data_IF_323453132084
#
_entry.id   IF_323453132084
#
_cell.length_a   1.000
_cell.length_b   1.000
_cell.length_c   1.000
_cell.angle_alpha   90.00
_cell.angle_beta   90.00
_cell.angle_gamma   90.00
#
_symmetry.space_group_name_H-M   'P 1'
#
loop_
_entity.id
_entity.type
_entity.pdbx_description
1 polymer ?
#
# COMPACT_ATOMS: atom_id res chain seq x y z
N UNK A 1 -71.66 -42.62 -20.05
CA UNK A 1 -71.73 -41.28 -20.02
C UNK A 1 -69.97 -40.99 -20.03
N UNK A 2 -69.63 -40.05 -21.00
CA UNK A 2 -68.86 -39.51 -20.64
C UNK A 2 -68.47 -37.67 -20.39
N UNK A 3 -67.90 -37.59 -19.40
CA UNK A 3 -67.58 -35.91 -19.04
C UNK A 3 -66.58 -35.62 -19.55
N UNK A 4 -66.59 -34.44 -20.91
CA UNK A 4 -65.31 -34.18 -21.05
C UNK A 4 -65.16 -32.76 -20.03
N UNK A 5 -64.18 -32.59 -19.30
CA UNK A 5 -63.63 -31.55 -19.19
C UNK A 5 -62.79 -30.71 -19.74
N UNK A 6 -63.17 -29.75 -20.16
CA UNK A 6 -62.64 -28.32 -20.86
C UNK A 6 -61.77 -27.56 -19.66
N UNK A 7 -60.23 -27.98 -20.15
CA UNK A 7 -59.31 -26.92 -19.26
C UNK A 7 -59.21 -25.45 -20.33
N UNK A 8 -59.40 -24.35 -19.94
CA UNK A 8 -59.04 -23.09 -19.92
C UNK A 8 -57.40 -22.93 -19.30
N UNK A 9 -56.66 -22.56 -20.63
CA UNK A 9 -55.04 -22.45 -20.54
C UNK A 9 -55.10 -20.48 -20.71
N UNK A 10 -55.35 -20.30 -19.54
CA UNK A 10 -55.12 -18.85 -20.18
C UNK A 10 -53.33 -18.07 -19.86
N UNK A 11 -53.14 -17.85 -21.17
CA UNK A 11 -52.02 -17.19 -21.28
C UNK A 11 -51.33 -15.97 -20.76
N UNK A 12 -50.81 -15.91 -19.91
CA UNK A 12 -50.74 -14.39 -19.30
C UNK A 12 -49.55 -13.87 -19.93
N UNK A 13 -49.41 -13.18 -21.15
CA UNK A 13 -48.46 -11.94 -21.65
C UNK A 13 -48.00 -11.28 -20.83
N UNK A 14 -46.78 -11.46 -20.13
CA UNK A 14 -46.13 -10.50 -19.44
C UNK A 14 -45.26 -9.85 -20.45
N UNK A 15 -46.17 -8.51 -20.88
CA UNK A 15 -45.78 -7.52 -21.75
C UNK A 15 -44.08 -6.66 -21.16
N UNK A 16 -42.98 -7.12 -21.22
CA UNK A 16 -41.79 -6.66 -21.10
C UNK A 16 -41.50 -5.45 -21.69
N UNK A 17 -42.00 -4.20 -20.94
CA UNK A 17 -41.84 -3.16 -21.66
C UNK A 17 -40.15 -2.61 -21.65
N UNK A 18 -39.36 -2.63 -23.08
CA UNK A 18 -37.81 -2.30 -22.99
C UNK A 18 -37.91 -1.15 -21.73
N UNK A 19 -37.32 -1.58 -20.48
CA UNK A 19 -36.31 -0.19 -19.67
C UNK A 19 -35.83 0.66 -20.61
N UNK A 20 -36.23 1.79 -21.42
CA UNK A 20 -35.19 2.62 -21.73
C UNK A 20 -34.15 3.04 -20.89
N UNK A 21 -32.80 2.67 -20.57
CA UNK A 21 -31.85 3.62 -20.03
C UNK A 21 -32.00 4.83 -20.45
N UNK A 22 -32.36 5.86 -19.80
CA UNK A 22 -32.33 7.29 -19.91
C UNK A 22 -30.57 7.20 -20.02
N UNK A 23 -30.20 8.13 -20.79
CA UNK A 23 -28.59 8.31 -21.07
C UNK A 23 -28.72 9.61 -20.80
N UNK A 24 -28.20 9.66 -19.42
CA UNK A 24 -28.50 11.06 -18.78
C UNK A 24 -27.43 11.88 -19.51
N UNK A 25 -28.44 13.31 -20.07
CA UNK A 25 -27.86 14.24 -20.76
C UNK A 25 -26.06 14.95 -20.21
N UNK A 26 -25.57 14.88 -21.06
CA UNK A 26 -24.13 15.68 -20.88
C UNK A 26 -24.64 17.30 -20.71
N UNK A 27 -24.15 17.99 -19.71
CA UNK A 27 -24.46 19.63 -19.55
C UNK A 27 -24.07 20.06 -20.41
N UNK A 28 -24.63 21.38 -21.21
CA UNK A 28 -24.09 22.30 -22.46
C UNK A 28 -22.60 22.38 -22.60
N UNK A 29 -22.15 22.76 -21.33
CA UNK A 29 -20.77 22.97 -20.91
C UNK A 29 -19.87 21.80 -20.94
N UNK A 30 -19.94 20.88 -20.79
CA UNK A 30 -19.51 18.84 -20.90
C UNK A 30 -19.41 18.92 -22.63
N UNK A 31 -20.65 19.36 -23.39
CA UNK A 31 -20.43 19.24 -24.48
C UNK A 31 -19.71 19.90 -25.38
N UNK A 32 -19.22 21.21 -25.15
CA UNK A 32 -18.47 21.93 -25.66
C UNK A 32 -16.82 21.25 -25.17
N UNK A 33 -16.95 21.09 -24.61
CA UNK A 33 -15.15 20.46 -23.58
C UNK A 33 -15.12 19.17 -24.96
N UNK A 34 -16.39 18.13 -25.02
CA UNK A 34 -16.09 17.37 -26.12
C UNK A 34 -15.96 17.90 -27.35
N UNK A 35 -16.74 18.75 -27.88
CA UNK A 35 -16.68 19.41 -29.39
C UNK A 35 -15.08 19.54 -29.54
N UNK A 36 -14.21 19.98 -28.48
CA UNK A 36 -12.58 20.35 -28.54
C UNK A 36 -11.74 19.29 -28.59
N UNK A 37 -12.04 18.90 -27.28
CA UNK A 37 -11.31 17.03 -26.72
C UNK A 37 -11.59 16.42 -27.16
N UNK A 38 -12.49 15.48 -28.05
CA UNK A 38 -12.23 14.83 -29.15
C UNK A 38 -11.50 14.79 -30.32
N UNK A 39 -10.85 15.94 -30.92
CA UNK A 39 -9.71 15.78 -31.63
C UNK A 39 -8.46 16.35 -31.11
N UNK A 40 -8.11 17.12 -30.11
CA UNK A 40 -7.50 17.47 -29.40
C UNK A 40 -6.86 16.61 -28.36
N UNK A 41 -7.34 15.75 -27.70
CA UNK A 41 -6.79 14.73 -26.69
C UNK A 41 -7.92 13.62 -26.59
N UNK A 42 -7.95 13.33 -27.68
CA UNK A 42 -9.15 12.02 -28.10
C UNK A 42 -9.01 10.70 -27.15
N UNK A 43 -7.36 10.30 -26.35
CA UNK A 43 -7.50 9.25 -25.53
C UNK A 43 -8.19 8.94 -24.13
N UNK A 44 -8.40 10.83 -23.79
CA UNK A 44 -9.00 11.37 -22.48
C UNK A 44 -9.99 11.20 -22.61
N UNK A 45 -11.05 11.60 -24.17
CA UNK A 45 -12.33 11.39 -24.17
C UNK A 45 -12.98 9.84 -24.20
N UNK A 46 -11.82 9.00 -24.82
CA UNK A 46 -12.14 7.57 -24.60
C UNK A 46 -12.43 7.31 -23.42
N UNK A 47 -11.53 7.18 -22.91
CA UNK A 47 -11.60 6.93 -21.26
C UNK A 47 -12.84 6.97 -20.47
N UNK A 48 -12.59 8.29 -20.25
CA UNK A 48 -13.92 9.17 -19.66
C UNK A 48 -15.29 8.58 -20.01
N UNK A 49 -15.43 8.06 -21.33
CA UNK A 49 -16.66 7.51 -22.28
C UNK A 49 -16.79 6.10 -22.01
N UNK A 50 -15.95 5.15 -21.86
CA UNK A 50 -16.04 3.72 -21.19
C UNK A 50 -16.33 3.74 -19.57
N UNK A 51 -16.28 4.94 -18.33
CA UNK A 51 -16.04 5.24 -17.55
C UNK A 51 -17.39 4.89 -16.98
N UNK A 52 -17.66 4.43 -15.69
CA UNK A 52 -19.55 4.72 -15.34
C UNK A 52 -19.56 6.26 -14.85
N UNK A 53 -18.92 7.26 -14.78
CA UNK A 53 -19.13 8.39 -14.67
C UNK A 53 -19.85 8.85 -15.87
N UNK A 54 -19.41 8.89 -17.12
CA UNK A 54 -19.90 8.89 -18.46
C UNK A 54 -21.38 8.42 -18.79
N UNK A 55 -21.64 6.90 -17.47
CA UNK A 55 -23.10 6.26 -17.83
C UNK A 55 -24.25 6.97 -17.12
N UNK A 56 -23.52 7.39 -16.30
CA UNK A 56 -24.38 8.48 -15.37
C UNK A 56 -24.73 9.97 -15.32
N UNK A 57 -23.85 10.47 -16.76
CA UNK A 57 -23.93 11.91 -17.24
C UNK A 57 -22.94 12.61 -16.39
N UNK A 58 -22.05 12.30 -15.69
CA UNK A 58 -20.93 12.96 -15.02
C UNK A 58 -20.26 13.34 -16.15
N UNK A 59 -19.79 14.22 -16.59
CA UNK A 59 -18.95 14.90 -17.88
C UNK A 59 -17.68 15.94 -17.09
N UNK A 60 -17.10 16.17 -17.91
CA UNK A 60 -15.77 17.35 -17.72
C UNK A 60 -15.71 17.77 -17.12
N UNK A 61 -16.85 18.57 -17.68
CA UNK A 61 -17.60 20.32 -16.46
C UNK A 61 -17.54 19.69 -15.14
N UNK A 62 -18.51 18.67 -14.74
CA UNK A 62 -19.06 18.18 -13.48
C UNK A 62 -17.92 18.12 -12.92
N UNK A 63 -16.42 17.49 -13.31
CA UNK A 63 -15.28 17.32 -12.29
C UNK A 63 -14.33 18.31 -12.44
N UNK A 64 -14.19 19.40 -13.24
CA UNK A 64 -13.03 20.79 -13.88
C UNK A 64 -13.94 21.84 -13.61
N UNK A 65 -15.25 21.71 -13.09
CA UNK A 65 -15.81 23.35 -12.95
C UNK A 65 -14.95 23.63 -11.54
N UNK A 66 -14.47 24.78 -11.77
CA UNK A 66 -13.99 25.24 -10.42
C UNK A 66 -14.83 26.95 -10.08
N UNK A 67 -14.46 27.29 -9.00
CA UNK A 67 -15.06 28.34 -8.46
C UNK A 67 -14.11 29.90 -8.49
N UNK A 68 -14.23 30.72 -8.78
CA UNK A 68 -13.73 32.03 -9.46
C UNK A 68 -12.28 32.01 -8.23
N UNK A 69 -12.72 31.56 -6.91
CA UNK A 69 -12.05 31.40 -5.51
C UNK A 69 -10.76 30.35 -5.31
N UNK A 70 -11.12 29.52 -6.43
CA UNK A 70 -10.09 28.45 -5.78
C UNK A 70 -8.88 28.14 -6.53
N UNK A 71 -7.87 27.79 -5.31
CA UNK A 71 -6.76 27.79 -5.89
C UNK A 71 -6.17 26.97 -7.52
N UNK A 72 -5.81 27.51 -8.22
CA UNK A 72 -5.53 26.57 -9.50
C UNK A 72 -6.41 27.14 -10.68
N UNK A 73 -7.55 27.93 -10.30
CA UNK A 73 -8.27 28.09 -11.58
C UNK A 73 -8.11 28.99 -12.37
N UNK A 74 -8.31 28.57 -13.75
CA UNK A 74 -8.23 29.73 -14.92
C UNK A 74 -9.09 29.51 -16.04
N UNK A 75 -9.41 30.81 -16.60
CA UNK A 75 -10.24 30.95 -17.64
C UNK A 75 -9.88 30.41 -18.87
N UNK A 76 -10.51 29.05 -19.44
CA UNK A 76 -10.42 28.39 -20.36
C UNK A 76 -11.88 28.50 -21.46
N UNK A 77 -11.78 28.88 -22.03
CA UNK A 77 -12.80 29.21 -23.46
C UNK A 77 -14.09 29.91 -22.55
N UNK A 78 -14.12 30.93 -21.72
CA UNK A 78 -15.16 31.55 -21.28
C UNK A 78 -15.27 30.57 -19.62
N UNK A 79 -14.99 29.39 -19.12
CA UNK A 79 -15.16 28.23 -18.71
C UNK A 79 -14.16 28.53 -17.01
N UNK A 80 -14.54 28.89 -15.97
CA UNK A 80 -13.47 28.31 -15.33
C UNK A 80 -13.36 27.20 -14.85
N UNK A 81 -11.84 26.68 -14.95
CA UNK A 81 -11.22 25.54 -14.75
C UNK A 81 -10.68 25.08 -13.54
N UNK A 82 -10.39 24.33 -13.21
CA UNK A 82 -9.13 23.47 -12.44
C UNK A 82 -8.27 22.32 -13.68
N UNK A 83 -7.23 22.13 -13.67
CA UNK A 83 -6.28 21.62 -13.99
C UNK A 83 -6.56 20.19 -13.32
N UNK A 84 -5.81 20.18 -12.16
CA UNK A 84 -5.86 19.10 -10.87
C UNK A 84 -7.12 19.44 -10.42
N UNK A 85 -8.08 18.25 -10.62
CA UNK A 85 -9.45 17.49 -9.77
C UNK A 85 -8.66 17.11 -8.76
N UNK A 86 -9.14 17.80 -7.24
CA UNK A 86 -8.81 17.54 -5.95
C UNK A 86 -9.89 16.73 -5.50
N UNK A 87 -8.95 15.82 -3.78
CA UNK A 87 -9.96 15.08 -3.53
C UNK A 87 -11.27 15.77 -3.18
N UNK A 88 -11.12 17.18 -2.90
CA UNK A 88 -11.82 18.27 -2.11
C UNK A 88 -13.63 17.91 -3.44
N UNK A 89 -12.79 17.62 -4.48
CA UNK A 89 -14.03 17.95 -5.90
C UNK A 89 -14.86 16.67 -6.10
N UNK A 90 -14.08 15.52 -6.02
CA UNK A 90 -14.76 14.27 -5.69
C UNK A 90 -15.46 14.08 -4.48
N UNK A 91 -15.29 14.71 -3.71
CA UNK A 91 -15.69 14.34 -2.17
C UNK A 91 -17.11 15.43 -2.10
N UNK A 92 -17.41 16.01 -2.78
CA UNK A 92 -18.86 16.42 -3.31
C UNK A 92 -19.99 15.33 -3.22
N UNK A 93 -19.45 14.23 -4.17
CA UNK A 93 -20.26 13.20 -4.51
C UNK A 93 -20.00 11.92 -3.75
N UNK A 94 -18.45 11.71 -3.45
CA UNK A 94 -17.78 10.92 -2.56
C UNK A 94 -17.52 10.88 -1.08
N UNK A 95 -18.39 12.08 -0.25
CA UNK A 95 -17.90 12.77 0.93
C UNK A 95 -17.23 11.26 1.83
N UNK A 96 -17.50 10.13 1.84
CA UNK A 96 -17.44 9.07 2.94
C UNK A 96 -16.16 8.39 2.56
N UNK A 97 -15.74 8.66 1.05
CA UNK A 97 -14.69 7.81 0.61
C UNK A 97 -13.89 8.76 0.99
N UNK A 98 -13.71 10.18 0.77
CA UNK A 98 -12.69 11.26 1.03
C UNK A 98 -12.46 11.14 2.46
N UNK A 99 -13.55 11.26 3.39
CA UNK A 99 -13.27 11.04 4.71
C UNK A 99 -12.51 9.68 5.21
N UNK A 100 -12.49 9.20 4.67
CA UNK A 100 -11.87 7.84 5.10
C UNK A 100 -10.43 7.57 4.64
N UNK A 101 -10.01 8.23 3.21
CA UNK A 101 -9.19 8.58 2.49
C UNK A 101 -8.21 9.15 3.38
N UNK A 102 -8.96 10.37 4.25
CA UNK A 102 -7.88 11.76 4.49
C UNK A 102 -7.33 11.51 6.04
N UNK A 103 -8.03 10.14 6.52
CA UNK A 103 -7.34 9.39 7.66
C UNK A 103 -6.16 8.50 7.82
N UNK A 104 -6.36 7.80 6.41
CA UNK A 104 -5.20 6.98 5.72
C UNK A 104 -3.44 7.59 5.78
N UNK A 105 -2.58 6.79 6.11
CA UNK A 105 -1.23 7.92 5.70
C UNK A 105 -1.23 7.95 4.31
N UNK A 106 -1.60 7.10 3.38
CA UNK A 106 -1.37 8.06 2.03
C UNK A 106 -1.91 8.97 1.57
N UNK A 107 -3.07 9.46 2.50
CA UNK A 107 -3.02 11.46 2.55
C UNK A 107 -1.92 12.13 3.14
N UNK A 108 -0.93 11.40 3.86
CA UNK A 108 0.12 12.36 4.75
C UNK A 108 0.99 11.66 4.20
N UNK A 109 1.19 10.92 2.93
CA UNK A 109 2.41 10.13 2.32
C UNK A 109 3.12 11.04 2.04
N UNK A 110 3.21 12.45 1.79
CA UNK A 110 4.22 13.26 1.76
C UNK A 110 4.87 13.95 2.19
N UNK A 111 4.69 13.87 3.83
CA UNK A 111 5.12 13.98 4.72
C UNK A 111 6.33 12.84 5.56
N UNK A 112 5.92 11.94 5.17
CA UNK A 112 7.48 10.87 5.21
C UNK A 112 8.62 11.07 4.30
N UNK A 113 8.63 12.09 3.73
CA UNK A 113 9.42 12.41 2.68
C UNK A 113 10.19 13.55 3.66
N UNK A 114 9.89 14.04 4.85
CA UNK A 114 10.78 14.57 5.94
C UNK A 114 11.92 13.63 6.86
N UNK A 115 11.37 12.30 6.68
CA UNK A 115 12.90 11.57 7.58
C UNK A 115 13.47 11.18 6.81
N UNK A 116 14.62 10.57 7.42
CA UNK A 116 15.84 10.32 6.46
C UNK A 116 16.42 9.68 5.03
N UNK A 117 14.96 9.38 4.79
CA UNK A 117 15.00 9.06 3.00
C UNK A 117 14.87 10.34 2.56
N UNK A 118 14.56 11.52 2.88
CA UNK A 118 14.58 12.53 2.16
C UNK A 118 16.07 13.69 2.09
N UNK A 119 17.12 12.99 3.36
CA UNK A 119 18.17 13.32 3.52
C UNK A 119 19.28 12.64 2.09
N UNK A 120 18.71 11.54 2.55
CA UNK A 120 19.20 10.45 0.98
C UNK A 120 19.08 10.70 -0.21
N UNK A 121 17.67 11.15 -0.59
CA UNK A 121 17.12 11.17 -1.96
C UNK A 121 16.97 12.77 -2.54
N UNK A 122 17.09 13.70 -1.49
CA UNK A 122 17.53 15.30 -1.74
C UNK A 122 18.77 15.59 -1.67
N UNK A 123 19.29 15.42 -0.39
CA UNK A 123 20.88 15.86 -0.24
C UNK A 123 21.83 14.80 -1.40
N UNK A 124 22.14 13.65 -0.38
CA UNK A 124 23.27 12.94 -0.49
C UNK A 124 22.89 12.32 -2.44
N UNK A 125 21.70 11.85 -3.35
CA UNK A 125 21.51 11.21 -4.35
C UNK A 125 21.39 13.02 -5.21
N UNK A 126 20.31 14.05 -4.39
CA UNK A 126 19.85 15.18 -5.49
C UNK A 126 18.93 15.38 -5.72
N UNK A 127 18.69 16.37 -6.51
CA UNK A 127 16.77 16.96 -6.18
C UNK A 127 16.12 16.48 -7.26
N UNK A 128 16.67 16.83 -8.47
CA UNK A 128 16.53 15.83 -9.31
C UNK A 128 16.02 14.28 -9.37
N UNK A 129 16.74 13.08 -8.65
CA UNK A 129 15.98 11.91 -7.95
C UNK A 129 15.27 11.89 -7.50
N UNK A 130 14.85 12.85 -6.39
CA UNK A 130 13.73 12.91 -5.30
C UNK A 130 12.50 13.54 -6.27
N UNK A 131 12.93 14.30 -7.43
CA UNK A 131 11.50 14.72 -7.86
C UNK A 131 11.14 13.79 -9.00
N UNK A 132 11.80 12.35 -9.54
CA UNK A 132 11.80 11.52 -10.63
C UNK A 132 11.48 10.48 -9.81
N UNK A 133 11.69 10.11 -8.52
CA UNK A 133 11.82 9.23 -7.88
C UNK A 133 10.62 9.37 -6.58
N UNK A 134 11.42 9.54 -5.94
CA UNK A 134 10.54 9.64 -4.23
C UNK A 134 9.20 10.47 -4.27
N UNK A 135 9.40 11.44 -4.86
CA UNK A 135 7.56 12.47 -5.31
C UNK A 135 6.84 12.03 -5.92
N UNK A 136 7.52 11.02 -6.96
CA UNK A 136 6.41 10.55 -7.94
C UNK A 136 5.00 9.17 -7.37
N UNK A 137 5.57 8.33 -5.92
CA UNK A 137 5.23 7.75 -5.41
C UNK A 137 4.53 8.67 -3.93
N UNK A 138 5.36 9.38 -3.20
CA UNK A 138 4.91 9.92 -2.15
C UNK A 138 4.12 10.98 -2.32
N UNK A 139 4.16 11.84 -3.47
CA UNK A 139 4.01 13.26 -3.85
C UNK A 139 4.61 14.70 -2.74
N UNK A 140 4.45 15.35 -3.01
CA UNK A 140 5.00 17.15 -2.56
C UNK A 140 3.92 17.83 -2.92
N UNK A 141 4.58 19.06 -2.20
CA UNK A 141 3.20 20.39 -2.93
C UNK A 141 3.33 20.85 -4.05
N UNK A 142 2.28 20.89 -4.87
CA UNK A 142 1.94 21.48 -5.91
C UNK A 142 2.81 22.84 -5.93
N UNK A 143 2.83 23.19 -6.92
CA UNK A 143 3.22 24.86 -6.71
C UNK A 143 2.30 25.55 -7.98
N UNK A 144 1.58 26.29 -8.07
CA UNK A 144 0.53 27.00 -9.69
C UNK A 144 1.27 28.24 -9.45
N UNK A 145 1.39 28.28 -10.64
CA UNK A 145 2.38 29.64 -11.09
C UNK A 145 1.33 30.80 -12.08
N UNK A 146 -0.04 30.04 -12.55
CA UNK A 146 -0.57 31.01 -13.52
C UNK A 146 -1.05 30.30 -14.27
N UNK A 147 -2.13 30.91 -15.15
CA UNK A 147 -2.64 30.81 -16.26
C UNK A 147 -2.78 28.98 -16.98
N UNK A 148 -2.89 28.29 -16.08
CA UNK A 148 -2.95 26.91 -15.73
C UNK A 148 -1.72 25.86 -15.70
N UNK A 149 -0.58 26.94 -15.47
CA UNK A 149 0.83 26.31 -15.44
C UNK A 149 1.23 26.35 -13.80
N UNK A 150 2.12 25.45 -13.60
CA UNK A 150 2.73 24.85 -12.76
C UNK A 150 3.97 24.77 -12.59
N UNK A 151 4.83 24.81 -11.50
CA UNK A 151 6.19 24.56 -11.22
C UNK A 151 6.54 23.39 -11.89
N UNK A 152 7.69 23.12 -12.70
CA UNK A 152 8.41 21.52 -13.12
C UNK A 152 8.78 20.71 -12.39
N UNK A 153 9.44 21.45 -10.66
CA UNK A 153 9.83 20.96 -10.04
C UNK A 153 8.77 20.28 -8.84
N UNK A 154 7.61 20.73 -9.19
CA UNK A 154 6.42 20.49 -8.33
C UNK A 154 5.04 19.14 -9.26
N UNK A 155 5.33 19.44 -10.65
CA UNK A 155 4.18 18.95 -11.45
C UNK A 155 4.87 18.09 -13.18
N UNK A 156 4.60 17.22 -13.40
CA UNK A 156 3.52 15.93 -12.72
C UNK A 156 4.07 15.64 -11.67
N UNK A 157 3.24 15.53 -10.88
CA UNK A 157 2.86 14.74 -9.74
C UNK A 157 1.45 13.55 -9.63
N UNK A 158 1.96 12.53 -9.35
CA UNK A 158 1.09 11.76 -9.19
C UNK A 158 0.89 10.86 -7.65
N UNK A 159 1.87 11.03 -7.14
CA UNK A 159 2.15 10.58 -5.53
C UNK A 159 0.90 10.86 -4.74
N UNK A 160 0.42 9.78 -4.25
CA UNK A 160 -0.25 9.49 -3.62
C UNK A 160 -0.93 10.57 -2.36
N UNK A 161 0.26 10.97 -1.76
CA UNK A 161 0.01 12.29 -0.54
C UNK A 161 0.39 13.71 -0.99
N UNK A 162 0.24 14.02 -2.88
CA UNK A 162 0.31 15.14 -2.85
C UNK A 162 -0.63 15.78 -2.35
N UNK A 163 0.48 17.36 -2.10
CA UNK A 163 -0.39 18.53 -1.53
C UNK A 163 -1.23 19.50 -2.51
N UNK A 164 -2.35 19.50 -2.57
CA UNK A 164 -3.10 20.89 -3.62
C UNK A 164 -2.67 21.78 -3.53
N UNK A 165 -3.17 22.45 -5.06
CA UNK A 165 -3.05 24.00 -4.67
C UNK A 165 -4.06 24.45 -2.96
N UNK A 166 -5.33 23.74 -2.99
CA UNK A 166 -6.76 24.07 -2.42
C UNK A 166 -6.02 23.25 -0.48
N UNK A 167 -5.20 23.16 -0.98
CA UNK A 167 -4.58 22.69 0.58
C UNK A 167 -5.25 21.35 0.89
N UNK A 168 -5.68 20.20 -0.01
CA UNK A 168 -6.05 19.16 -0.08
C UNK A 168 -5.22 17.63 -0.37
N UNK A 169 -5.06 16.58 0.31
CA UNK A 169 -4.02 16.10 0.35
C UNK A 169 -4.14 14.81 -0.21
N UNK A 170 -3.71 14.93 -1.31
CA UNK A 170 -3.52 12.95 -2.18
C UNK A 170 -4.24 13.28 -3.31
N UNK A 171 -4.39 11.91 -4.08
CA UNK A 171 -5.44 11.74 -5.12
C UNK A 171 -5.68 10.51 -5.31
N UNK A 172 -7.13 10.73 -5.60
CA UNK A 172 -7.82 9.38 -5.76
C UNK A 172 -7.44 8.74 -7.15
N UNK A 173 -7.00 9.66 -8.15
CA UNK A 173 -6.39 9.16 -9.35
C UNK A 173 -5.23 8.34 -9.17
N UNK A 174 -4.49 8.05 -7.98
CA UNK A 174 -3.40 7.29 -7.77
C UNK A 174 -4.07 5.44 -8.06
N UNK A 175 -5.45 5.44 -7.56
CA UNK A 175 -6.01 4.26 -7.51
C UNK A 175 -6.50 4.21 -8.55
N UNK A 176 -7.55 5.11 -8.95
CA UNK A 176 -8.58 5.02 -9.89
C UNK A 176 -8.56 4.88 -11.29
N UNK A 177 -7.18 5.34 -11.95
CA UNK A 177 -6.70 5.52 -12.77
C UNK A 177 -7.50 6.77 -13.44
N UNK A 178 -7.02 7.95 -14.27
CA UNK A 178 -8.06 9.34 -14.82
C UNK A 178 -8.06 8.76 -16.19
N UNK A 179 -8.98 8.52 -17.24
CA UNK A 179 -10.22 9.18 -16.82
C UNK A 179 -11.45 8.34 -16.56
N UNK A 180 -11.12 6.96 -16.57
CA UNK A 180 -11.69 5.58 -16.77
C UNK A 180 -12.30 5.74 -15.07
N UNK A 181 -11.74 5.89 -14.37
CA UNK A 181 -12.09 5.70 -12.77
C UNK A 181 -12.76 4.10 -12.72
N UNK A 182 -11.66 3.01 -13.00
CA UNK A 182 -11.79 1.87 -13.26
C UNK A 182 -11.87 1.50 -11.36
N UNK A 183 -13.02 0.57 -11.19
CA UNK A 183 -13.06 0.05 -9.42
C UNK A 183 -11.96 -1.31 -10.19
N UNK A 184 -12.15 -1.63 -11.31
CA UNK A 184 -11.26 -3.07 -11.73
C UNK A 184 -9.60 -2.75 -11.21
N UNK A 185 -9.66 -1.59 -12.19
CA UNK A 185 -8.07 -1.18 -11.99
C UNK A 185 -7.40 -0.98 -10.24
N UNK A 186 -8.74 -0.45 -9.35
CA UNK A 186 -8.43 -0.20 -8.34
C UNK A 186 -8.32 -1.75 -7.40
N UNK A 187 -8.88 -2.22 -7.97
CA UNK A 187 -8.62 -4.06 -6.94
C UNK A 187 -7.79 -4.79 -7.65
N UNK A 188 -6.53 -4.67 -8.53
CA UNK A 188 -5.45 -5.28 -9.09
C UNK A 188 -4.23 -5.03 -8.20
N UNK A 189 -3.57 -6.29 -8.12
CA UNK A 189 -2.50 -5.98 -6.98
C UNK A 189 -1.52 -4.58 -7.34
N UNK A 190 -1.34 -4.77 -9.23
CA UNK A 190 0.05 -4.18 -9.59
C UNK A 190 -0.52 -2.68 -9.39
N UNK A 191 -1.55 -2.23 -9.07
CA UNK A 191 -1.79 -0.69 -8.85
C UNK A 191 -1.11 -0.50 -7.77
N UNK A 192 -1.28 -1.08 -6.84
CA UNK A 192 -1.01 -0.71 -5.24
C UNK A 192 0.97 -0.91 -5.98
N UNK A 193 1.14 -2.45 -6.58
CA UNK A 193 2.34 -2.12 -6.56
C UNK A 193 3.30 -1.42 -7.60
N UNK A 194 2.95 -0.58 -8.29
CA UNK A 194 3.34 0.60 -8.59
C UNK A 194 4.13 1.72 -8.00
N UNK A 195 3.49 1.67 -6.46
CA UNK A 195 4.32 2.30 -5.23
C UNK A 195 5.38 1.55 -4.20
N UNK A 196 4.14 0.59 -4.00
CA UNK A 196 4.90 -0.71 -2.90
C UNK A 196 5.33 -1.95 -3.51
N UNK A 197 6.96 -1.04 -4.01
CA UNK A 197 8.20 -2.23 -4.63
C UNK A 197 9.13 -1.56 -3.57
N UNK A 198 10.41 -2.54 -4.58
CA UNK A 198 11.67 -2.04 -4.16
C UNK A 198 12.41 -2.57 -2.62
N UNK A 199 13.42 -2.14 -2.13
CA UNK A 199 14.27 -3.13 -1.39
C UNK A 199 13.78 -2.82 0.05
N UNK A 200 13.14 -1.63 0.28
CA UNK A 200 12.57 -1.66 1.50
C UNK A 200 11.33 -1.74 2.12
N UNK A 201 10.51 -1.85 0.75
CA UNK A 201 9.06 -2.08 1.06
C UNK A 201 8.32 -2.71 -0.44
N UNK A 202 8.92 -4.09 -0.46
CA UNK A 202 8.64 -5.21 -1.33
C UNK A 202 7.20 -5.76 -1.51
N UNK A 203 6.49 -5.10 -0.99
CA UNK A 203 4.83 -5.67 -1.01
C UNK A 203 4.40 -6.54 -2.68
N UNK A 204 4.33 -6.18 -3.43
CA UNK A 204 4.07 -6.33 -4.67
C UNK A 204 5.17 -7.88 -4.79
N UNK A 205 6.22 -7.76 -4.62
CA UNK A 205 6.87 -9.24 -5.10
C UNK A 205 6.68 -10.00 -4.25
N UNK A 206 6.45 -9.77 -2.51
CA UNK A 206 6.24 -10.43 -1.66
C UNK A 206 4.66 -11.46 -1.92
N UNK A 207 3.64 -10.10 -2.62
CA UNK A 207 2.50 -10.94 -3.02
C UNK A 207 2.72 -11.78 -3.89
N UNK A 208 2.95 -11.62 -5.22
CA UNK A 208 3.65 -12.48 -6.41
C UNK A 208 4.31 -13.69 -6.15
N UNK A 209 5.32 -13.88 -5.18
CA UNK A 209 5.71 -15.14 -4.85
C UNK A 209 5.24 -16.33 -3.55
N UNK A 210 4.04 -15.21 -2.83
CA UNK A 210 3.08 -15.80 -2.33
C UNK A 210 2.22 -16.58 -2.58
N UNK A 211 1.74 -17.44 -1.66
CA UNK A 211 0.31 -18.75 -2.28
C UNK A 211 -0.61 -18.00 -3.20
N UNK A 212 -0.95 -16.72 -2.09
CA UNK A 212 -2.01 -15.77 -2.48
C UNK A 212 -1.76 -15.15 -4.00
N UNK A 213 -0.86 -14.86 -3.99
CA UNK A 213 -0.22 -14.17 -5.12
C UNK A 213 -0.25 -15.01 -6.64
N UNK A 214 -0.13 -16.35 -6.07
CA UNK A 214 0.12 -17.73 -7.72
C UNK A 214 -1.39 -17.59 -7.29
N UNK A 215 -2.60 -17.62 -6.21
CA UNK A 215 -3.86 -18.19 -6.84
C UNK A 215 -4.47 -17.08 -7.49
N UNK A 216 -4.45 -15.83 -7.17
CA UNK A 216 -4.64 -14.88 -8.01
C UNK A 216 -4.54 -14.53 -9.26
N UNK A 217 -3.20 -14.82 -9.95
CA UNK A 217 -2.27 -14.98 -11.28
C UNK A 217 -3.53 -16.43 -12.24
N UNK A 218 -3.38 -17.03 -11.10
CA UNK A 218 -4.55 -18.39 -11.95
C UNK A 218 -6.06 -18.80 -11.70
N UNK A 219 -6.07 -17.16 -10.97
CA UNK A 219 -8.05 -17.42 -11.27
C UNK A 219 -8.09 -15.94 -11.02
N UNK A 220 -7.50 -14.94 -11.96
CA UNK A 220 -8.19 -13.34 -12.22
C UNK A 220 -9.61 -13.49 -12.31
N UNK A 221 -10.29 -14.08 -13.19
CA UNK A 221 -11.46 -14.33 -14.32
C UNK A 221 -12.47 -14.87 -13.10
N UNK A 222 -12.00 -15.28 -12.16
CA UNK A 222 -13.00 -15.51 -11.21
C UNK A 222 -12.79 -14.72 -9.91
N UNK A 223 -12.37 -13.63 -10.07
CA UNK A 223 -11.99 -12.13 -9.16
C UNK A 223 -13.48 -10.96 -8.75
N UNK A 224 -14.06 -11.46 -9.72
CA UNK A 224 -15.13 -10.71 -10.67
C UNK A 224 -14.93 -8.97 -9.74
N UNK A 225 -13.77 -8.88 -10.57
CA UNK A 225 -13.28 -7.04 -10.09
C UNK A 225 -14.10 -6.15 -10.58
N UNK A 226 -15.09 -6.22 -11.36
CA UNK A 226 -16.59 -5.34 -12.17
C UNK A 226 -17.46 -4.98 -10.90
N UNK A 227 -17.72 -6.34 -10.05
CA UNK A 227 -18.47 -5.89 -9.24
C UNK A 227 -18.76 -4.64 -8.51
N UNK A 228 -20.17 -4.47 -8.19
CA UNK A 228 -20.65 -3.31 -7.42
C UNK A 228 -20.17 -3.24 -6.01
N UNK A 229 -20.56 -4.68 -5.67
CA UNK A 229 -20.12 -4.76 -3.62
C UNK A 229 -18.91 -5.10 -3.52
N UNK A 230 -18.29 -6.03 -4.61
CA UNK A 230 -17.21 -6.57 -4.20
C UNK A 230 -17.16 -7.03 -2.85
N UNK A 231 -17.95 -8.01 -1.75
CA UNK A 231 -17.40 -8.49 -0.83
C UNK A 231 -17.36 -9.88 -0.77
N UNK A 232 -15.96 -10.09 -0.06
CA UNK A 232 -15.14 -11.33 0.03
C UNK A 232 -16.11 -12.21 0.70
N UNK A 233 -15.99 -14.00 -0.38
CA UNK A 233 -16.70 -14.57 0.56
C UNK A 233 -18.39 -14.86 -0.24
N UNK A 234 -18.69 -13.31 -0.69
CA UNK A 234 -19.84 -13.51 -1.37
C UNK A 234 -19.89 -13.36 -3.22
N UNK A 235 -18.93 -12.22 -3.15
CA UNK A 235 -18.96 -12.18 -4.49
C UNK A 235 -17.94 -12.38 -5.47
N UNK A 236 -16.66 -13.01 -4.61
CA UNK A 236 -15.84 -13.55 -5.14
C UNK A 236 -15.32 -14.28 -4.16
N UNK A 237 -14.01 -15.33 -4.16
CA UNK A 237 -13.57 -16.27 -3.05
C UNK A 237 -11.84 -16.74 -3.81
N UNK A 238 -12.04 -16.63 -4.85
CA UNK A 238 -10.90 -17.41 -5.69
C UNK A 238 -9.21 -17.43 -5.16
N UNK A 239 -9.18 -15.61 -4.70
CA UNK A 239 -7.73 -15.62 -4.09
C UNK A 239 -8.03 -14.48 -3.60
N UNK A 240 -7.19 -13.45 -2.09
CA UNK A 240 -7.25 -12.27 -2.20
C UNK A 240 -5.95 -11.44 -3.14
N UNK A 241 -6.88 -10.23 -2.83
CA UNK A 241 -5.68 -8.97 -3.49
C UNK A 241 -5.20 -8.18 -2.64
N UNK A 242 -4.13 -7.22 -2.84
CA UNK A 242 -3.68 -6.27 -1.47
C UNK A 242 -5.67 -5.72 -1.23
N UNK A 243 -6.28 -5.24 -2.17
CA UNK A 243 -7.06 -4.25 -1.83
C UNK A 243 -8.51 -5.34 -1.27
N UNK A 244 -8.30 -7.10 -1.37
CA UNK A 244 -9.07 -7.91 -0.40
C UNK A 244 -8.75 -7.82 0.86
N UNK A 245 -7.39 -7.62 1.68
CA UNK A 245 -7.15 -7.57 3.26
C UNK A 245 -7.30 -6.19 3.53
N UNK A 246 -7.32 -4.76 2.91
CA UNK A 246 -7.01 -3.52 3.12
C UNK A 246 -8.27 -3.15 3.22
N UNK A 247 -8.92 -2.88 2.23
CA UNK A 247 -10.31 -2.31 1.80
C UNK A 247 -11.30 -2.95 1.98
N UNK A 248 -11.26 -4.08 1.27
CA UNK A 248 -12.41 -5.40 0.89
C UNK A 248 -13.64 -5.08 2.04
N UNK A 249 -15.20 -4.95 1.28
CA UNK A 249 -16.31 -5.21 2.05
C UNK A 249 -16.08 -7.07 2.56
N UNK A 250 -16.13 -7.60 3.60
CA UNK A 250 -17.15 -8.83 3.82
C UNK A 250 -18.76 -8.76 4.32
N UNK A 251 -19.15 -9.84 5.02
CA UNK A 251 -20.71 -9.56 5.34
C UNK A 251 -20.83 -8.67 6.74
N UNK A 252 -19.10 -8.64 7.54
CA UNK A 252 -19.49 -8.39 8.86
C UNK A 252 -19.11 -6.42 8.97
N UNK A 253 -18.13 -6.19 8.12
CA UNK A 253 -17.73 -5.01 7.80
C UNK A 253 -17.47 -4.65 6.77
N UNK A 254 -17.79 -3.32 6.69
CA UNK A 254 -17.89 -2.23 5.22
C UNK A 254 -16.51 -2.10 4.58
N UNK A 255 -16.94 -2.27 2.59
CA UNK A 255 -15.28 -1.40 2.40
C UNK A 255 -14.59 -0.30 3.20
N UNK A 256 -13.51 0.16 3.21
CA UNK A 256 -12.99 1.40 3.75
C UNK A 256 -11.94 1.73 2.34
N UNK A 257 -11.87 2.93 2.68
CA UNK A 257 -10.64 3.77 1.76
C UNK A 257 -9.42 4.65 2.69
N UNK A 258 -9.28 3.86 4.17
CA UNK A 258 -8.50 4.29 4.94
C UNK A 258 -7.80 2.45 5.21
N UNK A 259 -6.68 2.37 4.59
CA UNK A 259 -6.21 1.41 4.03
C UNK A 259 -5.24 0.56 5.04
N UNK A 260 -4.95 1.77 6.23
CA UNK A 260 -4.23 1.27 7.45
C UNK A 260 -5.02 0.79 8.14
N UNK A 261 -6.58 0.97 8.30
CA UNK A 261 -7.23 0.30 8.96
C UNK A 261 -7.27 -0.79 9.69
N UNK A 262 -6.80 -1.84 9.00
CA UNK A 262 -6.70 -3.04 9.33
C UNK A 262 -5.04 -3.98 9.65
N UNK A 263 -4.35 -2.66 10.09
CA UNK A 263 -3.14 -2.99 10.35
C UNK A 263 -2.76 -3.09 11.58
N UNK A 264 -2.22 -4.12 12.34
CA UNK A 264 -2.28 -3.93 13.76
C UNK A 264 -0.75 -3.89 14.27
N UNK A 265 0.13 -3.97 13.40
CA UNK A 265 1.56 -3.62 13.69
C UNK A 265 2.26 -1.74 12.85
N UNK A 266 2.90 -1.32 13.21
CA UNK A 266 3.93 -0.28 12.35
C UNK A 266 5.01 -1.21 12.26
N UNK A 267 5.09 -1.37 10.71
CA UNK A 267 6.37 -2.48 10.33
C UNK A 267 7.77 -1.62 9.76
N UNK A 268 7.33 0.06 9.69
CA UNK A 268 8.31 1.09 9.10
C UNK A 268 9.54 1.24 10.29
N UNK A 269 9.52 1.29 11.40
CA UNK A 269 10.51 1.78 12.15
C UNK A 269 11.61 0.66 12.13
N UNK A 270 12.37 1.23 12.92
CA UNK A 270 13.89 0.56 13.25
C UNK A 270 13.05 -0.65 14.21
N UNK A 271 12.43 -0.20 15.10
CA UNK A 271 11.73 -1.50 16.11
C UNK A 271 10.25 -1.29 15.52
N UNK A 272 9.60 -2.91 15.78
CA UNK A 272 8.26 -3.01 15.32
C UNK A 272 7.17 -2.78 16.57
N UNK A 273 6.39 -2.32 16.54
CA UNK A 273 5.52 -2.15 17.48
C UNK A 273 3.89 -2.30 17.63
N UNK A 274 2.71 -2.14 18.52
CA UNK A 274 1.57 -2.17 17.95
C UNK A 274 0.97 -1.26 17.78
N UNK A 275 0.15 -0.64 17.10
CA UNK A 275 -0.94 0.63 16.62
C UNK A 275 -1.40 0.76 17.76
N UNK A 276 -2.30 1.44 18.41
CA UNK A 276 -3.04 2.21 18.66
C UNK A 276 -4.48 1.33 18.38
N UNK A 277 -4.93 0.78 19.01
CA UNK A 277 -5.88 -0.15 18.93
C UNK A 277 -5.80 -1.32 18.14
N UNK A 278 -4.70 -1.91 18.25
CA UNK A 278 -4.09 -3.65 17.27
C UNK A 278 -5.33 -3.72 17.37
N UNK A 279 -5.56 -4.44 18.60
CA UNK A 279 -6.57 -5.64 18.78
C UNK A 279 -7.92 -5.35 17.92
N UNK A 280 -8.38 -4.31 17.47
CA UNK A 280 -9.70 -4.29 17.26
C UNK A 280 -8.92 -4.09 15.52
N UNK A 281 -7.66 -3.34 15.26
CA UNK A 281 -7.28 -3.66 13.62
C UNK A 281 -6.95 -5.37 13.48
N UNK A 282 -6.88 -5.92 13.93
CA UNK A 282 -6.90 -7.51 13.87
C UNK A 282 -7.73 -8.17 13.82
N UNK A 283 -8.28 -7.92 14.38
CA UNK A 283 -10.04 -8.73 14.75
C UNK A 283 -10.16 -8.10 13.05
N UNK A 284 -10.39 -7.07 12.68
CA UNK A 284 -11.05 -6.52 11.38
C UNK A 284 -10.20 -7.49 10.58
N UNK A 285 -8.55 -7.42 10.45
CA UNK A 285 -8.14 -8.28 9.32
C UNK A 285 -8.78 -10.06 9.09
N UNK A 286 -8.76 -10.39 11.19
CA UNK A 286 -8.99 -12.28 10.71
C UNK A 286 -10.49 -12.21 10.35
N UNK A 287 -11.02 -11.01 10.32
CA UNK A 287 -12.84 -11.37 9.83
C UNK A 287 -12.33 -11.27 8.14
N UNK A 288 -11.46 -10.55 7.50
CA UNK A 288 -10.99 -11.31 6.29
C UNK A 288 -10.47 -12.14 5.67
N UNK A 289 -9.61 -13.21 6.87
CA UNK A 289 -9.20 -14.39 6.40
C UNK A 289 -9.95 -15.36 6.61
N UNK A 290 -10.86 -14.90 7.72
CA UNK A 290 -11.95 -16.11 8.06
C UNK A 290 -12.95 -16.43 6.90
N UNK A 291 -13.09 -15.54 5.98
CA UNK A 291 -14.19 -15.74 4.32
C UNK A 291 -13.49 -17.14 3.72
N UNK A 292 -12.12 -17.35 3.81
CA UNK A 292 -11.37 -18.43 3.40
C UNK A 292 -10.85 -19.44 4.16
N UNK A 293 -10.61 -19.02 5.24
CA UNK A 293 -9.64 -19.61 6.45
C UNK A 293 -10.17 -20.28 7.65
N UNK A 294 -9.91 -21.55 8.20
CA UNK A 294 -10.79 -21.78 9.51
C UNK A 294 -10.07 -21.33 10.54
N UNK A 295 -10.53 -20.49 11.61
CA UNK A 295 -10.30 -19.83 13.04
C UNK A 295 -9.08 -19.81 13.29
N UNK A 296 -9.10 -21.67 13.47
CA UNK A 296 -7.69 -21.76 14.28
C UNK A 296 -6.60 -21.93 13.41
N UNK A 297 -6.62 -21.94 12.23
CA UNK A 297 -5.49 -21.35 11.32
C UNK A 297 -5.25 -20.11 11.22
N UNK A 298 -6.10 -19.24 11.37
CA UNK A 298 -5.58 -17.52 11.57
C UNK A 298 -5.32 -17.46 13.06
N UNK A 299 -6.06 -18.02 13.85
CA UNK A 299 -5.04 -17.47 15.07
C UNK A 299 -3.55 -17.88 15.25
N UNK A 300 -3.45 -19.36 14.52
CA UNK A 300 -2.16 -20.19 14.25
C UNK A 300 -0.96 -19.21 13.92
N UNK A 301 -1.71 -18.40 12.51
CA UNK A 301 -0.88 -17.98 11.32
C UNK A 301 -0.12 -16.20 12.68
N UNK A 302 -1.45 -16.25 12.96
CA UNK A 302 -1.16 -14.50 14.58
C UNK A 302 0.29 -15.05 15.01
N UNK A 303 0.21 -16.32 15.89
CA UNK A 303 1.09 -16.26 16.64
C UNK A 303 2.34 -16.97 15.97
N UNK A 304 2.10 -17.19 14.90
CA UNK A 304 4.14 -17.33 14.30
C UNK A 304 4.06 -15.92 13.60
N UNK A 305 3.44 -15.14 13.36
CA UNK A 305 3.62 -13.41 13.00
C UNK A 305 3.95 -12.99 14.29
N UNK A 306 3.35 -12.99 15.49
CA UNK A 306 4.24 -12.46 16.84
C UNK A 306 4.98 -13.03 17.18
N UNK A 307 5.51 -13.90 17.03
CA UNK A 307 7.32 -14.75 17.26
C UNK A 307 8.02 -14.59 16.38
N UNK A 308 8.07 -14.30 15.42
CA UNK A 308 8.74 -13.45 14.17
C UNK A 308 9.08 -11.70 14.99
N UNK A 309 7.65 -11.38 14.75
CA UNK A 309 8.28 -9.86 15.27
C UNK A 309 9.05 -9.59 16.48
N UNK A 310 8.87 -10.77 17.80
CA UNK A 310 9.30 -10.13 18.80
C UNK A 310 10.69 -10.81 18.58
N UNK A 311 11.41 -11.98 17.85
CA UNK A 311 12.69 -12.37 17.38
C UNK A 311 13.10 -11.41 16.74
N UNK A 312 13.14 -10.74 15.60
CA UNK A 312 13.47 -9.35 15.04
C UNK A 312 13.90 -8.60 15.61
N UNK A 313 12.82 -8.15 16.57
CA UNK A 313 12.97 -6.63 17.76
C UNK A 313 13.99 -7.17 18.99
N UNK A 314 13.97 -7.98 19.34
CA UNK A 314 14.99 -8.66 20.77
C UNK A 314 16.41 -9.34 20.03
N UNK A 315 16.36 -9.63 19.25
CA UNK A 315 17.46 -10.32 18.75
C UNK A 315 18.56 -9.28 17.86
N UNK A 316 17.73 -9.03 17.29
CA UNK A 316 17.95 -7.43 16.01
C UNK A 316 18.30 -6.19 16.42
N UNK A 317 16.81 -5.43 16.54
CA UNK A 317 16.41 -3.97 16.14
C UNK A 317 16.93 -3.18 17.59
N UNK A 318 16.62 -3.68 18.52
CA UNK A 318 16.43 -3.12 19.99
C UNK A 318 18.07 -3.01 20.07
N UNK A 319 18.97 -4.52 20.02
CA UNK A 319 20.66 -4.24 19.94
C UNK A 319 21.34 -3.33 19.06
N UNK A 320 20.63 -3.08 18.15
CA UNK A 320 21.50 -2.58 17.18
C UNK A 320 20.88 -1.07 17.53
N UNK A 321 20.20 -0.89 17.63
CA UNK A 321 20.03 0.69 18.28
C UNK A 321 20.29 0.95 19.52
N UNK A 322 20.29 -0.14 20.26
CA UNK A 322 21.47 0.30 22.06
C UNK A 322 22.52 0.40 21.22
N UNK A 323 23.17 0.01 20.24
CA UNK A 323 24.80 -0.09 20.12
C UNK A 323 24.69 1.67 19.47
N UNK A 324 24.03 2.07 18.36
CA UNK A 324 23.92 3.23 17.82
C UNK A 324 23.96 4.16 18.97
N UNK A 325 22.76 4.04 19.89
CA UNK A 325 22.36 5.19 20.75
C UNK A 325 23.71 5.41 21.36
N UNK A 326 24.77 4.83 22.67
CA UNK A 326 26.16 4.94 22.75
C UNK A 326 27.13 5.00 21.79
N UNK A 327 27.09 5.14 20.63
CA UNK A 327 27.98 5.58 19.57
C UNK A 327 28.20 6.64 19.81
N UNK A 328 26.29 7.55 19.63
CA UNK A 328 26.11 8.95 19.43
C UNK A 328 26.79 9.37 20.65
N UNK A 329 26.03 8.82 21.97
CA UNK A 329 25.84 9.77 23.43
C UNK A 329 27.71 9.78 23.58
N UNK A 330 28.70 8.74 23.18
CA UNK A 330 29.82 8.80 23.13
C UNK A 330 30.43 10.03 22.34
N UNK A 331 29.73 10.67 21.62
CA UNK A 331 30.39 11.68 20.46
C UNK A 331 31.42 10.46 19.53
N UNK A 332 31.39 9.48 19.44
CA UNK A 332 32.09 8.16 18.11
C UNK A 332 31.25 8.82 17.04
N UNK A 333 30.06 9.31 17.13
CA UNK A 333 29.49 9.59 15.61
C UNK A 333 28.83 10.84 15.30
N UNK A 334 28.99 11.63 14.89
CA UNK A 334 28.52 12.57 14.48
C UNK A 334 27.17 12.88 14.29
N UNK A 335 26.80 14.30 14.28
CA UNK A 335 25.13 14.54 13.79
C UNK A 335 24.81 14.45 12.95
N UNK A 336 25.81 14.69 11.59
CA UNK A 336 25.67 14.57 10.54
C UNK A 336 24.86 13.31 9.99
N UNK A 337 23.53 13.35 9.36
CA UNK A 337 23.67 11.67 8.94
C UNK A 337 24.25 11.24 7.40
N UNK A 338 24.47 9.80 7.86
CA UNK A 338 25.03 9.34 7.09
C UNK A 338 26.69 10.03 6.23
N UNK A 339 27.26 10.35 7.36
CA UNK A 339 28.72 10.94 7.16
C UNK A 339 29.87 9.53 7.62
N UNK A 340 29.41 8.77 8.72
CA UNK A 340 30.05 7.33 9.02
C UNK A 340 29.23 6.00 8.36
N UNK A 341 30.45 5.17 7.99
CA UNK A 341 29.59 4.00 7.73
C UNK A 341 28.62 3.21 8.18
N UNK A 342 28.80 2.94 9.48
CA UNK A 342 28.10 2.34 10.55
C UNK A 342 26.38 2.75 10.31
N UNK A 343 26.42 4.08 9.98
CA UNK A 343 24.65 4.78 9.68
C UNK A 343 24.15 4.12 8.39
N UNK A 344 25.11 3.69 7.51
CA UNK A 344 24.97 3.48 5.84
C UNK A 344 24.11 1.45 6.40
N UNK A 345 25.08 1.45 7.14
CA UNK A 345 25.35 -0.44 7.46
C UNK A 345 23.74 -0.53 8.38
N UNK A 346 23.87 0.55 9.39
CA UNK A 346 21.96 0.51 10.43
C UNK A 346 21.45 0.90 9.37
N UNK A 347 20.99 1.20 8.71
CA UNK A 347 19.92 1.74 7.56
C UNK A 347 19.52 0.16 7.11
N UNK A 348 20.73 -0.10 5.92
CA UNK A 348 20.56 -1.47 5.46
C UNK A 348 19.62 -2.37 6.56
N UNK A 349 19.96 -2.47 7.59
CA UNK A 349 19.79 -3.53 8.25
C UNK A 349 18.43 -3.42 8.79
N UNK A 350 17.67 -2.68 8.84
CA UNK A 350 16.11 -2.40 9.76
C UNK A 350 15.80 -1.61 8.40
N UNK A 351 16.64 -0.56 7.36
CA UNK A 351 15.50 -0.01 6.73
C UNK A 351 14.96 -1.05 5.40
N UNK A 352 16.26 -1.80 4.81
CA UNK A 352 15.74 -3.11 3.93
C UNK A 352 15.60 -4.15 4.15
N UNK A 353 16.65 -4.44 5.00
CA UNK A 353 16.31 -6.12 5.33
C UNK A 353 15.20 -6.73 6.29
N UNK A 354 15.38 -6.03 7.37
CA UNK A 354 14.61 -5.73 8.60
C UNK A 354 12.92 -5.81 8.07
N UNK A 355 13.00 -4.68 7.44
CA UNK A 355 11.51 -4.38 6.77
C UNK A 355 10.96 -5.41 5.88
N UNK A 356 11.91 -6.26 5.23
CA UNK A 356 11.70 -7.32 4.13
C UNK A 356 11.27 -8.56 5.20
N UNK A 357 12.25 -9.17 5.78
CA UNK A 357 11.89 -9.62 6.99
C UNK A 357 10.53 -9.69 7.60
N UNK A 358 10.23 -8.47 8.49
CA UNK A 358 9.05 -8.36 9.07
C UNK A 358 7.81 -8.57 7.88
N UNK A 359 7.49 -7.56 6.54
CA UNK A 359 6.89 -7.68 5.74
C UNK A 359 6.60 -9.21 5.14
N UNK A 360 7.60 -9.72 4.70
CA UNK A 360 7.46 -11.06 4.17
C UNK A 360 6.51 -12.12 4.84
N UNK A 361 7.03 -11.65 6.56
CA UNK A 361 6.10 -12.75 7.37
C UNK A 361 4.55 -12.04 7.49
N UNK A 362 4.48 -10.90 7.77
CA UNK A 362 3.41 -10.37 7.65
C UNK A 362 2.47 -11.07 6.27
N UNK A 363 2.86 -10.94 5.06
CA UNK A 363 1.95 -11.30 4.03
C UNK A 363 2.46 -12.87 3.69
N UNK A 364 2.81 -13.64 4.61
CA UNK A 364 2.98 -15.03 4.23
C UNK A 364 4.30 -15.18 2.65
N UNK A 365 4.53 -14.49 2.90
CA UNK A 365 5.86 -15.00 1.65
C UNK A 365 7.51 -14.99 2.35
N UNK A 366 7.46 -16.84 2.69
CA UNK A 366 8.26 -17.16 2.99
C UNK A 366 9.99 -16.93 2.68
N UNK A 367 10.14 -16.57 1.37
CA UNK A 367 11.44 -16.37 0.85
C UNK A 367 11.93 -15.01 1.55
N UNK A 368 11.10 -13.61 1.35
CA UNK A 368 11.11 -12.41 1.68
C UNK A 368 11.79 -12.70 3.37
N UNK A 369 10.51 -13.52 4.22
CA UNK A 369 11.17 -13.72 5.30
C UNK A 369 12.28 -14.56 5.66
N UNK A 370 12.51 -15.40 4.94
CA UNK A 370 14.11 -16.27 5.31
C UNK A 370 15.39 -15.63 4.72
N UNK A 371 15.17 -15.86 3.08
CA UNK A 371 16.22 -15.29 2.17
C UNK A 371 16.59 -14.34 2.00
N UNK A 372 15.46 -12.75 1.67
CA UNK A 372 15.71 -12.20 1.45
C UNK A 372 15.58 -10.89 2.71
N UNK A 373 15.23 -11.32 4.00
CA UNK A 373 15.16 -11.02 4.68
C UNK A 373 15.74 -11.43 6.36
N UNK A 374 15.29 -12.45 7.22
CA UNK A 374 16.66 -12.61 8.87
C UNK A 374 17.47 -13.61 7.74
N UNK A 375 18.14 -13.76 6.88
CA UNK A 375 19.34 -14.10 6.41
C UNK A 375 20.28 -12.79 6.31
N UNK A 376 19.83 -12.04 5.48
CA UNK A 376 20.57 -10.67 5.54
C UNK A 376 20.46 -9.65 6.60
N UNK A 377 19.72 -9.63 7.19
CA UNK A 377 19.30 -8.80 8.66
C UNK A 377 20.69 -9.48 9.29
N UNK A 378 20.70 -10.88 9.53
CA UNK A 378 21.65 -11.79 10.01
C UNK A 378 23.10 -11.26 9.77
N UNK A 379 23.54 -11.23 8.20
CA UNK A 379 24.86 -11.32 7.47
C UNK A 379 24.87 -9.83 8.00
N UNK A 380 23.74 -8.79 7.92
CA UNK A 380 24.62 -6.95 7.73
C UNK A 380 24.93 -7.26 9.50
N UNK A 381 24.13 -7.44 10.38
CA UNK A 381 24.55 -7.48 11.76
C UNK A 381 26.06 -8.49 11.85
N UNK A 382 25.98 -9.19 11.55
CA UNK A 382 27.25 -10.00 12.05
C UNK A 382 28.45 -9.90 11.56
N UNK A 383 28.65 -9.20 10.13
CA UNK A 383 29.18 -9.26 9.32
C UNK A 383 29.72 -7.67 9.01
N UNK A 384 29.09 -6.51 9.35
CA UNK A 384 28.89 -5.54 8.92
C UNK A 384 28.93 -4.91 10.17
N UNK A 385 27.96 -4.55 10.57
CA UNK A 385 27.46 -3.71 12.04
C UNK A 385 28.08 -4.22 13.31
N UNK A 386 28.07 -5.18 14.03
CA UNK A 386 29.19 -5.71 14.91
C UNK A 386 30.80 -4.99 14.76
N UNK A 387 31.47 -5.46 13.32
CA UNK A 387 32.70 -4.99 13.39
C UNK A 387 32.72 -3.73 13.40
N UNK A 388 32.09 -3.21 12.80
CA UNK A 388 32.16 -1.52 12.45
C UNK A 388 31.79 -0.69 13.99
N UNK A 389 31.02 -1.25 14.61
CA UNK A 389 31.08 -0.95 16.07
C UNK A 389 31.87 -0.95 16.85
N UNK A 390 32.14 -2.49 16.78
CA UNK A 390 33.58 -2.26 17.86
C UNK A 390 35.00 -1.48 17.42
N UNK A 391 35.15 -1.32 15.96
CA UNK A 391 36.06 -0.23 15.26
C UNK A 391 36.12 0.97 16.09
N UNK A 392 34.77 1.39 16.33
CA UNK A 392 34.68 3.10 16.85
C UNK A 392 34.31 3.12 17.72
N UNK A 393 34.26 2.16 18.91
CA UNK A 393 34.12 1.83 20.55
C UNK A 393 34.37 0.55 21.02
N UNK A 394 35.79 0.10 21.04
CA UNK A 394 36.06 -1.66 21.76
C UNK A 394 34.86 -1.72 22.60
N UNK A 395 34.51 -3.12 22.95
CA UNK A 395 33.96 -3.63 23.94
C UNK A 395 32.35 -2.31 23.72
N UNK A 396 31.92 -2.09 23.19
CA UNK A 396 30.05 -1.45 22.92
C UNK A 396 29.31 -2.65 22.81
N UNK A 397 30.05 -4.10 21.87
CA UNK A 397 29.31 -5.10 21.53
C UNK A 397 28.67 -6.05 22.94
N UNK A 398 29.77 -5.49 23.77
CA UNK A 398 29.95 -6.85 24.60
C UNK A 398 28.73 -7.45 25.19
N UNK A 399 27.64 -6.57 26.06
CA UNK A 399 26.61 -6.79 26.44
C UNK A 399 25.81 -7.74 25.60
N UNK A 400 25.75 -7.23 24.28
CA UNK A 400 25.04 -7.88 23.08
C UNK A 400 25.15 -8.97 22.76
N UNK A 401 26.68 -9.29 22.31
CA UNK A 401 27.44 -10.52 21.82
C UNK A 401 27.18 -11.92 23.10
N UNK A 402 27.40 -11.47 23.97
CA UNK A 402 27.16 -12.06 25.50
C UNK A 402 25.53 -12.58 26.01
N UNK A 403 24.72 -12.09 24.82
CA UNK A 403 23.18 -12.77 25.34
C UNK A 403 23.03 -14.26 25.12
N UNK A 404 21.34 -14.67 24.93
CA UNK A 404 22.03 -15.86 24.93
C UNK A 404 21.10 -15.74 22.94
N UNK A 405 20.60 -14.99 22.79
CA UNK A 405 20.77 -14.70 21.27
C UNK A 405 21.57 -15.17 20.30
N UNK A 406 22.39 -14.03 21.35
CA UNK A 406 24.04 -14.60 20.09
C UNK A 406 25.41 -15.36 20.72
N UNK A 407 25.32 -16.10 21.88
CA UNK A 407 26.44 -16.96 22.54
C UNK A 407 26.67 -18.05 21.07
N UNK A 408 25.91 -18.30 20.25
CA UNK A 408 26.73 -19.27 18.87
C UNK A 408 27.61 -18.66 18.32
N UNK A 409 28.24 -17.62 18.56
CA UNK A 409 29.06 -16.69 17.89
C UNK A 409 30.80 -16.86 18.51
N UNK A 410 30.44 -17.99 19.84
CA UNK A 410 31.51 -18.01 20.63
C UNK A 410 32.05 -19.42 20.45
N UNK A 411 31.54 -19.72 19.57
CA UNK A 411 31.42 -21.64 18.88
C UNK A 411 30.56 -22.39 19.58
N UNK A 412 30.24 -23.31 19.18
CA UNK A 412 29.36 -24.72 20.01
C UNK A 412 30.50 -25.34 20.83
N UNK A 413 30.17 -25.64 21.79
CA UNK A 413 30.49 -27.34 22.65
C UNK A 413 30.79 -27.97 21.72
N UNK A 414 31.34 -29.34 21.98
CA UNK A 414 30.98 -30.55 21.50
C UNK A 414 29.91 -31.41 21.17
N UNK A 415 29.58 -31.33 22.80
CA UNK A 415 28.29 -31.64 23.26
C UNK A 415 26.95 -30.68 22.74
N UNK A 416 27.30 -29.47 22.57
CA UNK A 416 25.94 -28.97 21.91
C UNK A 416 25.91 -29.14 19.91
N UNK A 417 27.12 -29.12 19.41
CA UNK A 417 27.53 -29.57 18.25
C UNK A 417 27.00 -31.00 18.28
N UNK A 418 26.90 -31.88 18.76
CA UNK A 418 26.49 -33.21 18.71
C UNK A 418 25.17 -33.53 19.04
N UNK A 419 24.71 -32.70 19.83
CA UNK A 419 22.80 -32.49 20.31
C UNK A 419 22.17 -32.11 18.99
N UNK A 420 23.05 -30.97 18.59
CA UNK A 420 22.36 -30.86 17.28
C UNK A 420 22.51 -31.31 15.81
N UNK A 421 23.52 -32.07 15.67
CA UNK A 421 23.51 -33.31 14.57
C UNK A 421 22.73 -34.19 15.04
N UNK A 422 22.44 -34.81 16.33
CA UNK A 422 21.47 -35.81 16.44
C UNK A 422 20.13 -34.94 16.69
N UNK A 423 19.84 -34.00 16.84
CA UNK A 423 18.39 -33.84 16.41
C UNK A 423 18.06 -33.59 15.35
N UNK A 424 18.86 -33.27 13.86
CA UNK A 424 19.06 -33.26 12.93
C UNK A 424 19.04 -34.64 12.03
N UNK A 425 19.73 -35.67 12.91
CA UNK A 425 19.54 -36.91 12.12
C UNK A 425 18.28 -38.01 12.70
N UNK A 426 17.88 -37.26 13.76
CA UNK A 426 16.42 -38.07 14.12
C UNK A 426 15.33 -37.41 13.42
N UNK A 427 15.36 -36.60 13.39
CA UNK A 427 14.04 -35.10 12.23
C UNK A 427 14.36 -36.10 11.14
N UNK A 428 15.11 -36.75 10.43
CA UNK A 428 15.27 -36.87 9.19
C UNK A 428 14.84 -38.79 8.71
N UNK A 429 14.85 -39.62 9.60
CA UNK A 429 15.12 -40.72 9.98
C UNK A 429 13.55 -41.17 9.60
N UNK A 430 12.70 -40.62 9.30
CA UNK A 430 11.49 -40.92 8.92
C UNK A 430 11.03 -41.21 7.59
#
# INVERSE_FOLDING_TARGET
MRFASCMWLLAVLFLCAPVSAQTQKISPEGQKCLECHGSTTPGIVSQWNSSAHAKVGVDCYSCHQANANDPATFDHYGQKIAVIVTPNYCGRCHAKELAQFEKSHHAAAARFIGSLDNMLGEIVEGGPAAVNGCRQCHGTEVKYTGDGKFDPDTWPNSGIGRVNPDGSKGTCAACHGRHEFSSALARQPDNCGKCHLGPDHPQIEIFNESKHGIQFRANVAKMNLESKSWVVGKDYSAAPTCATCHMSATPNQSLTHDVGDRISYTLRPAITVHLENWEKRRAAMQDVCSNCHATGWVENFYKQYESTIQLYNEKFAKPAKSIMDKLYASGKLSRTPFDEKIEWEYYELWHHAGRRARMGTAMMGPDYTQWHGFFDVAKIFYTEFIPEAERLMPGVTVDVMNSDYHKWTKGLTKEELQQQIDFYKDRYKQ
#
